data_IF_645705765360
#
_entry.id   IF_645705765360
#
_cell.length_a   1.000
_cell.length_b   1.000
_cell.length_c   1.000
_cell.angle_alpha   90.00
_cell.angle_beta   90.00
_cell.angle_gamma   90.00
#
_symmetry.space_group_name_H-M   'P 1'
#
loop_
_entity.id
_entity.type
_entity.pdbx_description
1 polymer ?
#
# COMPACT_ATOMS: atom_id res chain seq x y z
N UNK A 1 -6.75 14.22 9.62
CA UNK A 1 -5.82 12.80 9.51
C UNK A 1 -5.99 11.85 8.81
N UNK A 2 -5.81 11.54 7.54
CA UNK A 2 -6.12 10.00 7.47
C UNK A 2 -5.22 8.79 7.36
N UNK A 3 -5.80 7.88 7.64
CA UNK A 3 -4.78 6.49 7.86
C UNK A 3 -5.14 5.41 6.96
N UNK A 4 -4.28 4.94 6.69
CA UNK A 4 -4.06 3.58 5.30
C UNK A 4 -3.59 2.53 6.56
N UNK A 5 -4.01 1.23 6.74
CA UNK A 5 -3.70 0.46 7.03
C UNK A 5 -3.58 -0.72 6.24
N UNK A 6 -2.96 -1.95 6.35
CA UNK A 6 -3.30 -3.01 5.18
C UNK A 6 -2.65 -4.60 5.73
N UNK A 7 -3.12 -5.67 5.87
CA UNK A 7 -2.54 -6.61 5.69
C UNK A 7 -2.19 -7.66 4.77
N UNK A 8 -1.54 -8.73 4.55
CA UNK A 8 -1.30 -9.51 3.22
C UNK A 8 -1.28 -10.86 4.02
N UNK A 9 -1.32 -11.62 3.08
CA UNK A 9 -1.83 -13.36 3.30
C UNK A 9 -0.19 -13.65 2.78
N UNK A 10 0.63 -13.95 3.43
CA UNK A 10 1.66 -13.87 3.09
C UNK A 10 2.38 -15.02 1.99
N UNK A 11 1.44 -16.17 1.78
CA UNK A 11 1.66 -17.39 0.71
C UNK A 11 1.23 -16.58 -0.81
N UNK A 12 0.04 -15.83 -0.32
CA UNK A 12 -0.51 -15.40 -1.68
C UNK A 12 0.53 -14.28 -2.38
N UNK A 13 1.31 -13.73 -1.34
CA UNK A 13 1.74 -12.86 -1.84
C UNK A 13 3.24 -13.11 -2.53
N UNK A 14 3.53 -14.20 -1.60
CA UNK A 14 4.60 -15.14 -2.06
C UNK A 14 4.72 -15.69 -3.85
N UNK A 15 3.14 -16.08 -3.93
CA UNK A 15 3.09 -16.67 -4.91
C UNK A 15 2.53 -15.82 -6.46
N UNK A 16 2.12 -14.90 -5.95
CA UNK A 16 1.88 -13.53 -6.73
C UNK A 16 2.96 -12.40 -7.20
N UNK A 17 3.43 -11.94 -6.42
CA UNK A 17 4.54 -11.00 -6.16
C UNK A 17 5.76 -11.49 -6.99
N UNK A 18 6.34 -10.76 -7.92
CA UNK A 18 7.28 -11.40 -8.87
C UNK A 18 8.81 -11.16 -7.78
N UNK A 19 8.95 -10.46 -6.71
CA UNK A 19 9.84 -10.48 -6.06
C UNK A 19 9.70 -10.76 -4.94
N UNK A 20 8.75 -11.18 -4.24
CA UNK A 20 8.47 -11.87 -3.12
C UNK A 20 7.67 -10.23 -1.83
N UNK A 21 7.68 -11.10 -0.62
CA UNK A 21 6.42 -10.50 0.19
C UNK A 21 7.22 -8.95 0.59
N UNK A 22 8.57 -9.05 1.38
CA UNK A 22 9.73 -8.53 1.49
C UNK A 22 9.62 -6.83 0.15
N UNK A 23 9.60 -6.86 -1.08
CA UNK A 23 9.52 -6.14 -2.12
C UNK A 23 7.72 -5.39 -2.67
N UNK A 24 7.27 -6.74 -1.86
CA UNK A 24 5.72 -6.08 -1.77
C UNK A 24 5.03 -5.19 -0.71
N UNK A 25 6.07 -5.09 0.06
CA UNK A 25 5.94 -4.25 1.53
C UNK A 25 6.39 -2.54 0.98
N UNK A 26 7.57 -2.73 0.08
CA UNK A 26 8.44 -1.67 0.01
C UNK A 26 7.42 -1.14 -1.33
N UNK A 27 7.06 -1.99 -2.42
CA UNK A 27 6.58 -1.10 -3.38
C UNK A 27 4.99 -0.21 -2.52
N UNK A 28 4.28 -1.11 -1.83
CA UNK A 28 3.18 -0.66 -1.39
C UNK A 28 3.07 0.65 -0.54
N UNK A 29 5.01 1.16 0.36
CA UNK A 29 5.34 2.12 0.82
C UNK A 29 5.94 3.30 -0.12
N UNK A 30 6.22 3.00 -1.36
CA UNK A 30 6.29 3.96 -2.55
C UNK A 30 5.24 4.49 -2.80
N UNK A 31 4.03 3.72 -3.72
CA UNK A 31 2.94 4.32 -4.05
C UNK A 31 2.44 4.75 -3.24
N UNK A 32 2.44 4.77 -1.56
CA UNK A 32 1.57 5.27 -0.39
C UNK A 32 2.40 6.96 -0.36
N UNK A 33 3.88 6.62 -0.51
CA UNK A 33 4.57 7.81 0.01
C UNK A 33 4.31 8.87 -1.84
N UNK A 34 4.27 8.30 -2.75
CA UNK A 34 4.02 9.45 -3.89
C UNK A 34 2.65 10.03 -3.56
N UNK A 35 1.73 9.53 -2.72
CA UNK A 35 0.13 10.29 -2.50
C UNK A 35 0.50 10.99 -1.09
N UNK A 36 2.05 10.97 -0.73
CA UNK A 36 1.57 11.99 0.91
C UNK A 36 1.65 11.06 1.85
N UNK A 37 1.52 10.04 2.22
CA UNK A 37 0.81 9.16 3.30
C UNK A 37 2.47 8.60 3.89
N UNK A 38 2.91 9.00 5.31
CA UNK A 38 4.13 8.36 5.59
C UNK A 38 4.12 7.29 6.83
N UNK A 39 4.81 6.43 6.33
CA UNK A 39 4.81 5.46 7.13
C UNK A 39 5.06 5.39 9.16
N UNK A 40 4.87 5.12 9.95
CA UNK A 40 4.41 5.12 11.48
C UNK A 40 5.02 4.15 11.93
N UNK A 41 4.62 3.07 11.75
CA UNK A 41 5.00 1.56 12.41
C UNK A 41 4.34 0.37 11.48
N UNK A 42 4.43 -0.58 11.34
CA UNK A 42 4.09 -1.51 10.85
C UNK A 42 3.68 -1.60 9.33
N UNK A 43 2.78 -1.62 8.98
CA UNK A 43 1.68 -1.89 8.09
C UNK A 43 1.37 -0.31 8.11
N UNK A 44 1.25 0.50 8.99
CA UNK A 44 -0.01 1.56 9.04
C UNK A 44 1.01 3.32 8.23
N UNK A 45 0.35 3.27 7.99
CA UNK A 45 0.84 5.02 7.20
C UNK A 45 -0.79 6.24 7.44
N UNK A 46 0.11 7.44 7.59
CA UNK A 46 -1.05 8.55 7.54
C UNK A 46 -0.85 9.20 7.00
N UNK A 47 -1.91 10.65 6.58
CA UNK A 47 -1.18 11.76 6.03
C UNK A 47 -2.00 12.97 6.84
N UNK A 48 -1.80 14.42 7.06
CA UNK A 48 -1.95 14.96 7.18
C UNK A 48 -3.28 15.79 5.92
N UNK A 49 -3.16 15.35 4.91
CA UNK A 49 -3.54 15.77 3.92
C UNK A 49 -5.15 14.85 4.19
N UNK A 50 -6.22 15.73 4.52
CA UNK A 50 -7.95 15.26 4.15
C UNK A 50 -8.66 15.52 2.86
N UNK A 51 -8.13 15.39 1.69
CA UNK A 51 -8.45 15.86 0.53
C UNK A 51 -9.16 13.87 0.46
N UNK A 52 -9.89 13.44 0.24
CA UNK A 52 -10.44 12.00 -0.42
C UNK A 52 -10.00 11.84 -1.68
N UNK A 53 -10.35 12.62 -2.37
CA UNK A 53 -9.62 12.04 -3.50
C UNK A 53 -8.69 11.67 -3.57
N UNK A 54 -7.71 12.41 -2.97
CA UNK A 54 -6.17 12.10 -3.21
C UNK A 54 -5.99 10.66 -2.51
N UNK A 55 -6.68 10.57 -0.91
CA UNK A 55 -6.53 8.85 -0.62
C UNK A 55 -7.11 7.80 -1.49
N UNK A 56 -8.50 8.43 -2.07
CA UNK A 56 -9.50 7.04 -3.53
C UNK A 56 -8.12 7.11 -4.39
N UNK A 57 -7.30 7.87 -5.27
CA UNK A 57 -6.28 7.99 -6.02
C UNK A 57 -4.90 6.82 -5.53
N UNK A 58 -4.74 6.68 -4.29
CA UNK A 58 -3.58 5.82 -3.20
C UNK A 58 -4.06 4.85 -3.91
N UNK A 59 -5.66 4.25 -3.07
CA UNK A 59 -5.82 3.25 -3.05
C UNK A 59 -6.04 2.03 -4.63
N UNK A 60 -6.90 3.35 -5.59
CA UNK A 60 -6.44 2.64 -6.63
C UNK A 60 -5.36 2.50 -7.56
N UNK A 61 -4.11 3.19 -6.79
CA UNK A 61 -2.95 3.01 -7.48
C UNK A 61 -2.39 1.62 -6.73
N UNK A 62 -2.42 1.66 -5.49
CA UNK A 62 -2.59 0.03 -5.19
C UNK A 62 -3.34 -1.04 -5.74
N UNK A 63 -4.38 -1.11 -5.93
CA UNK A 63 -5.21 -1.68 -6.85
C UNK A 63 -4.78 -2.08 -8.36
N UNK A 64 -4.06 -1.02 -8.49
CA UNK A 64 -3.74 -1.59 -10.52
C UNK A 64 -2.49 -2.25 -10.08
N UNK A 65 -1.62 -2.99 -8.53
CA UNK A 65 -0.93 -3.57 -9.41
C UNK A 65 -1.52 -4.79 -9.53
N UNK A 66 -1.09 -6.22 -10.46
CA UNK A 66 -1.56 -7.07 -10.73
C UNK A 66 -1.50 -8.37 -9.58
N UNK A 67 -0.65 -8.18 -8.99
CA UNK A 67 -0.41 -8.70 -7.37
C UNK A 67 -1.50 -8.33 -6.41
N UNK A 68 -1.53 -7.09 -6.13
CA UNK A 68 -1.80 -6.82 -5.08
C UNK A 68 -3.36 -7.13 -4.64
N UNK A 69 -4.13 -7.33 -5.04
CA UNK A 69 -5.86 -7.73 -5.22
C UNK A 69 -5.57 -9.39 -4.83
N UNK A 70 -4.66 -10.03 -5.24
CA UNK A 70 -4.09 -11.61 -5.05
C UNK A 70 -3.74 -11.83 -4.09
N UNK A 71 -3.69 -10.72 -2.59
CA UNK A 71 -2.39 -11.11 -1.69
C UNK A 71 -2.75 -10.77 -0.61
#
# INVERSE_FOLDING_TARGET
MYAVAFDLVVADTEAHHPKGVTQAYTEIGAILGEHGFRRVQGSLYVTDNEDMANLFLAIQALRTRSWFPKS
#
